data_IF_511700623550
#
_entry.id   IF_511700623550
#
_cell.length_a   1.000
_cell.length_b   1.000
_cell.length_c   1.000
_cell.angle_alpha   90.00
_cell.angle_beta   90.00
_cell.angle_gamma   90.00
#
_symmetry.space_group_name_H-M   'P 1'
#
loop_
_entity.id
_entity.type
_entity.pdbx_description
1 polymer ?
#
# COMPACT_ATOMS: atom_id res chain seq x y z
N UNK A 1 -6.90 -9.59 1.99
CA UNK A 1 -8.23 -9.05 2.84
C UNK A 1 -8.45 -9.77 4.15
N UNK A 2 -9.02 -9.32 5.46
CA UNK A 2 -9.35 -10.33 6.64
C UNK A 2 -10.58 -9.63 6.67
N UNK A 3 -11.83 -10.94 6.81
CA UNK A 3 -13.37 -10.23 6.73
C UNK A 3 -13.11 -10.59 8.03
N UNK A 4 -13.91 -8.95 8.69
CA UNK A 4 -14.37 -8.13 10.12
C UNK A 4 -15.64 -8.90 10.47
N UNK A 5 -16.28 -9.49 9.71
CA UNK A 5 -17.85 -9.73 9.80
C UNK A 5 -18.41 -10.91 9.03
N UNK A 6 -19.51 -12.04 9.47
CA UNK A 6 -19.82 -12.78 7.85
C UNK A 6 -20.88 -11.55 7.39
N UNK A 7 -20.87 -12.07 6.25
CA UNK A 7 -21.57 -11.52 4.83
C UNK A 7 -22.29 -12.71 4.60
N UNK A 8 -23.47 -13.12 4.16
CA UNK A 8 -23.89 -13.97 3.56
C UNK A 8 -24.60 -13.47 1.92
N UNK A 9 -23.74 -13.53 0.69
CA UNK A 9 -24.23 -13.38 -0.28
C UNK A 9 -25.65 -13.85 -0.81
N UNK A 10 -26.51 -12.92 -1.15
CA UNK A 10 -27.55 -13.14 -2.02
C UNK A 10 -27.71 -13.84 -3.24
N UNK A 11 -28.67 -15.02 -3.36
CA UNK A 11 -28.45 -15.78 -4.74
C UNK A 11 -28.69 -14.87 -6.18
N UNK A 12 -27.54 -14.52 -7.27
CA UNK A 12 -28.02 -13.75 -8.25
C UNK A 12 -27.56 -12.78 -7.91
N UNK A 13 -27.06 -11.87 -7.31
CA UNK A 13 -26.74 -10.56 -7.15
C UNK A 13 -25.38 -10.52 -7.13
N UNK A 14 -24.67 -11.26 -7.60
CA UNK A 14 -22.59 -11.45 -7.84
C UNK A 14 -22.10 -11.06 -6.32
N UNK A 15 -22.72 -11.34 -5.21
CA UNK A 15 -22.41 -11.15 -3.94
C UNK A 15 -21.06 -12.49 -3.43
N UNK A 16 -20.74 -12.42 -2.36
CA UNK A 16 -19.49 -13.77 -2.01
C UNK A 16 -19.97 -14.04 -0.60
N UNK A 17 -20.06 -14.87 -0.40
CA UNK A 17 -20.57 -15.47 0.98
C UNK A 17 -18.82 -16.23 2.02
N UNK A 18 -18.91 -14.49 3.18
CA UNK A 18 -17.65 -14.84 3.76
C UNK A 18 -18.12 -15.24 5.37
N UNK A 19 -17.03 -15.71 5.81
CA UNK A 19 -17.29 -15.47 7.40
C UNK A 19 -16.21 -14.97 7.78
N UNK A 20 -16.62 -14.21 9.73
CA UNK A 20 -15.35 -13.87 9.90
C UNK A 20 -14.47 -14.19 10.46
N UNK A 21 -13.49 -13.33 10.07
CA UNK A 21 -11.48 -14.39 10.19
C UNK A 21 -11.25 -15.00 9.22
N UNK A 22 -11.71 -15.60 8.03
CA UNK A 22 -11.77 -15.63 6.65
C UNK A 22 -10.83 -14.57 6.20
N UNK A 23 -9.54 -15.07 5.35
CA UNK A 23 -8.95 -14.39 4.45
C UNK A 23 -9.40 -14.34 2.91
N UNK A 24 -9.87 -13.60 2.40
CA UNK A 24 -10.00 -13.27 0.69
C UNK A 24 -9.21 -12.63 0.07
N UNK A 25 -8.83 -13.41 -1.26
CA UNK A 25 -8.19 -12.73 -2.01
C UNK A 25 -9.10 -11.91 -2.79
N UNK A 26 -8.27 -10.47 -2.71
CA UNK A 26 -8.99 -8.57 -3.27
C UNK A 26 -8.60 -9.24 -4.70
N UNK A 27 -9.47 -9.16 -5.20
CA UNK A 27 -9.45 -9.01 -7.58
C UNK A 27 -9.34 -8.11 -7.38
N UNK A 28 -10.13 -6.69 -7.30
CA UNK A 28 -10.72 -5.22 -7.07
C UNK A 28 -11.24 -4.68 -5.99
N UNK A 29 -10.20 -4.00 -5.43
CA UNK A 29 -10.50 -3.07 -4.43
C UNK A 29 -11.43 -1.94 -4.55
N UNK A 30 -11.56 -1.07 -5.94
CA UNK A 30 -12.26 -0.46 -5.65
C UNK A 30 -13.39 -0.87 -6.52
N UNK A 31 -14.43 -1.22 -6.76
CA UNK A 31 -15.52 -1.42 -7.53
C UNK A 31 -16.34 -0.52 -7.95
N UNK A 32 -16.29 0.69 -6.61
CA UNK A 32 -17.24 1.71 -6.75
C UNK A 32 -18.21 1.61 -5.52
N UNK A 33 -18.25 2.74 -4.88
CA UNK A 33 -19.84 2.80 -3.81
C UNK A 33 -19.29 1.54 -2.50
N UNK A 34 -18.35 1.93 -1.91
CA UNK A 34 -17.84 0.82 -0.81
C UNK A 34 -17.99 -0.32 -1.12
N UNK A 35 -17.93 -0.51 -2.19
CA UNK A 35 -17.65 -1.82 -2.37
C UNK A 35 -16.69 -2.74 -3.07
N UNK A 36 -15.56 -3.77 -2.62
CA UNK A 36 -14.78 -4.51 -3.50
C UNK A 36 -14.85 -5.93 -4.04
N UNK A 37 -14.43 -6.66 -4.82
CA UNK A 37 -14.61 -7.96 -5.53
C UNK A 37 -12.91 -8.75 -4.84
N UNK A 38 -13.83 -9.76 -4.27
CA UNK A 38 -12.82 -10.78 -3.22
C UNK A 38 -13.08 -12.16 -4.17
N UNK A 39 -12.56 -12.94 -3.72
CA UNK A 39 -12.29 -14.72 -3.97
C UNK A 39 -11.94 -15.16 -2.95
N UNK A 40 -12.86 -15.83 -2.34
CA UNK A 40 -12.89 -16.82 -1.79
C UNK A 40 -11.75 -18.03 -1.92
N UNK A 41 -11.62 -19.13 -0.27
CA UNK A 41 -10.72 -20.15 -0.69
C UNK A 41 -11.37 -21.12 -1.87
N UNK A 42 -13.03 -21.18 -1.74
CA UNK A 42 -13.77 -21.99 -2.84
C UNK A 42 -13.38 -21.82 -3.64
N UNK A 43 -12.86 -20.50 -3.92
CA UNK A 43 -13.04 -20.29 -5.72
C UNK A 43 -13.77 -19.26 -6.05
N UNK A 44 -14.96 -18.86 -5.17
CA UNK A 44 -16.21 -18.19 -5.87
C UNK A 44 -15.39 -16.96 -5.41
N UNK A 45 -15.79 -16.21 -6.76
CA UNK A 45 -16.04 -14.67 -6.63
C UNK A 45 -17.01 -13.77 -6.65
N UNK A 46 -17.03 -12.58 -5.74
CA UNK A 46 -18.33 -11.65 -5.78
C UNK A 46 -17.71 -10.30 -4.77
N UNK A 47 -18.74 -9.32 -4.71
CA UNK A 47 -18.63 -8.63 -4.12
C UNK A 47 -19.15 -8.52 -2.96
N UNK A 48 -18.14 -7.69 -2.18
CA UNK A 48 -18.07 -7.79 -0.62
C UNK A 48 -18.19 -6.43 0.02
N UNK A 49 -18.67 -5.49 0.87
CA UNK A 49 -18.51 -4.44 1.25
C UNK A 49 -17.35 -4.15 1.96
N UNK A 50 -16.77 -2.99 1.57
CA UNK A 50 -15.32 -2.67 2.15
C UNK A 50 -14.94 -2.90 3.56
N UNK A 51 -16.44 -2.36 4.23
CA UNK A 51 -16.27 -1.97 5.40
C UNK A 51 -16.51 -3.36 6.46
N UNK A 52 -16.91 -4.71 6.20
CA UNK A 52 -16.83 -5.86 6.73
C UNK A 52 -15.63 -6.70 6.44
N UNK A 53 -14.34 -6.04 5.19
CA UNK A 53 -13.34 -6.40 5.36
C UNK A 53 -12.19 -5.44 5.78
N UNK A 54 -11.23 -5.78 6.14
CA UNK A 54 -9.78 -5.13 6.51
C UNK A 54 -9.22 -5.38 5.88
N UNK A 55 -8.52 -4.21 4.55
CA UNK A 55 -7.82 -4.47 3.69
C UNK A 55 -6.40 -4.43 4.35
N UNK A 56 -5.20 -5.55 4.83
CA UNK A 56 -4.44 -5.88 5.36
C UNK A 56 -3.57 -5.11 4.39
N UNK A 57 -2.68 -4.26 5.04
CA UNK A 57 -1.57 -3.14 4.53
C UNK A 57 -0.39 -4.71 4.46
N UNK A 58 0.14 -4.65 2.77
CA UNK A 58 1.28 -5.61 2.57
C UNK A 58 2.11 -4.95 2.41
N UNK A 59 3.07 -5.21 3.88
CA UNK A 59 4.30 -4.71 4.68
C UNK A 59 4.66 -4.14 3.39
N UNK A 60 5.09 -2.67 3.12
CA UNK A 60 6.18 -2.11 2.62
C UNK A 60 5.76 -1.45 1.46
N UNK A 61 4.68 -0.48 1.40
CA UNK A 61 5.08 1.13 0.57
C UNK A 61 3.41 1.46 0.69
N UNK A 62 3.66 2.21 1.95
CA UNK A 62 2.42 3.26 2.05
C UNK A 62 2.82 4.50 0.52
N UNK A 63 1.74 5.03 0.16
CA UNK A 63 1.42 5.59 -1.06
C UNK A 63 0.98 6.97 -0.62
N UNK A 64 -0.33 6.99 0.26
CA UNK A 64 -1.03 7.93 0.08
C UNK A 64 -1.99 8.21 1.40
N UNK A 65 -0.98 8.69 2.69
CA UNK A 65 -0.81 9.53 3.62
C UNK A 65 -0.30 10.68 3.50
N UNK A 66 -1.48 11.22 2.59
CA UNK A 66 -1.16 13.30 2.66
C UNK A 66 -1.38 13.83 3.95
N UNK A 67 -0.09 13.96 4.99
CA UNK A 67 -0.33 14.23 5.92
C UNK A 67 0.60 14.01 7.43
N UNK A 68 1.62 14.61 7.28
CA UNK A 68 2.59 14.66 8.32
C UNK A 68 3.42 13.07 9.22
N UNK A 69 4.29 12.95 8.27
CA UNK A 69 5.17 12.50 8.69
C UNK A 69 6.45 12.62 8.10
N UNK A 70 7.35 12.96 9.40
CA UNK A 70 8.86 13.36 9.50
C UNK A 70 9.93 13.48 8.70
N UNK A 71 9.76 12.60 7.24
CA UNK A 71 10.66 11.88 6.66
C UNK A 71 11.57 12.38 6.19
N UNK A 72 11.42 14.04 5.40
CA UNK A 72 12.62 14.48 4.73
C UNK A 72 13.27 16.05 5.45
N UNK A 73 13.62 15.51 6.84
CA UNK A 73 14.75 16.19 7.19
C UNK A 73 15.80 15.70 6.57
N UNK A 74 16.33 15.75 5.21
CA UNK A 74 17.63 15.52 4.48
C UNK A 74 17.63 16.50 3.34
N UNK A 75 16.65 17.07 2.99
CA UNK A 75 17.25 18.40 1.94
C UNK A 75 17.53 19.67 2.96
N UNK A 76 17.21 19.87 3.98
CA UNK A 76 17.14 21.28 4.56
C UNK A 76 18.42 21.39 4.86
N UNK A 77 19.63 20.46 5.92
CA UNK A 77 20.63 20.68 6.43
C UNK A 77 21.83 21.23 5.47
N UNK A 78 21.74 20.88 3.65
CA UNK A 78 22.71 21.04 2.95
C UNK A 78 22.22 22.39 1.96
N UNK A 79 21.73 23.82 2.87
CA UNK A 79 21.90 24.75 2.24
C UNK A 79 23.02 25.48 3.54
N UNK A 80 23.63 25.21 4.91
CA UNK A 80 24.31 25.68 6.19
C UNK A 80 25.09 25.22 5.80
N UNK A 81 25.70 24.53 5.35
CA UNK A 81 26.86 23.79 4.92
C UNK A 81 27.70 24.18 3.77
N UNK A 82 27.71 25.39 3.88
CA UNK A 82 29.07 26.38 3.03
C UNK A 82 29.75 25.25 1.91
N UNK A 83 29.51 25.81 0.39
CA UNK A 83 30.14 26.66 -0.65
C UNK A 83 31.53 25.97 -0.25
N UNK A 84 31.83 24.80 -0.25
CA UNK A 84 33.42 24.04 -1.49
C UNK A 84 33.21 22.62 -1.47
N UNK A 85 32.71 22.05 -2.73
CA UNK A 85 33.72 20.80 -3.29
C UNK A 85 33.22 20.17 -4.34
N UNK A 86 32.98 21.26 -5.61
CA UNK A 86 33.36 20.23 -6.84
C UNK A 86 34.36 20.07 -7.19
N UNK A 87 35.48 19.52 -7.59
CA UNK A 87 35.87 18.95 -8.69
C UNK A 87 36.92 17.77 -8.42
N UNK A 88 35.99 16.52 -9.12
CA UNK A 88 37.33 15.82 -9.95
C UNK A 88 37.95 16.14 -10.38
N UNK A 89 39.74 15.78 -10.35
CA UNK A 89 40.64 15.36 -11.34
C UNK A 89 41.72 14.71 -11.15
N UNK A 90 42.28 13.91 -11.61
CA UNK A 90 43.63 12.64 -11.68
C UNK A 90 44.44 14.19 -12.33
N UNK A 91 45.85 14.03 -11.33
CA UNK A 91 47.16 14.37 -11.87
C UNK A 91 48.15 13.54 -10.93
N UNK A 92 48.42 12.52 -11.29
CA UNK A 92 49.83 12.09 -9.96
C UNK A 92 51.18 12.55 -10.89
N UNK A 93 51.68 13.63 -10.50
CA UNK A 93 53.27 13.83 -10.54
C UNK A 93 53.91 14.26 -9.52
N UNK A 94 54.70 13.90 -9.40
CA UNK A 94 56.23 14.24 -8.89
C UNK A 94 56.35 15.30 -7.65
N UNK A 95 57.27 15.22 -6.90
CA UNK A 95 58.71 15.03 -6.18
C UNK A 95 59.33 15.05 -5.13
N UNK A 96 60.39 14.69 -4.89
CA UNK A 96 62.03 13.94 -5.24
C UNK A 96 62.66 13.27 -4.13
#
# INVERSE_FOLDING_TARGET
>A
ARVMYDFSAEPGNNELTVNEGEIITITNPDVGGGWLEGRNSRGERGLVPTDYVEILPSDGKDQFACGNSVADQAFLDSLSASTAQANTSATNSNNQ
#
